data_IF_870202874579
#
_entry.id   IF_870202874579
#
_cell.length_a   1.000
_cell.length_b   1.000
_cell.length_c   1.000
_cell.angle_alpha   90.00
_cell.angle_beta   90.00
_cell.angle_gamma   90.00
#
_symmetry.space_group_name_H-M   'P 1'
#
loop_
_entity.id
_entity.type
_entity.pdbx_description
1 polymer ?
#
# COMPACT_ATOMS: atom_id res chain seq x y z
N UNK A 1 -5.28 -29.03 -24.95
CA UNK A 1 -5.20 -29.24 -23.65
C UNK A 1 -5.14 -27.60 -23.25
N UNK A 2 -5.68 -26.80 -22.54
CA UNK A 2 -5.35 -25.31 -22.61
C UNK A 2 -4.54 -24.78 -21.05
N UNK A 3 -3.67 -24.49 -20.99
CA UNK A 3 -2.76 -24.15 -20.21
C UNK A 3 -3.23 -23.60 -18.76
N UNK A 4 -3.44 -24.37 -17.66
CA UNK A 4 -3.59 -24.32 -16.26
C UNK A 4 -2.85 -22.95 -15.75
N UNK A 5 -3.67 -21.52 -15.89
CA UNK A 5 -2.89 -20.77 -15.48
C UNK A 5 -2.38 -20.97 -13.65
N UNK A 6 -1.21 -20.79 -13.82
CA UNK A 6 -0.48 -21.25 -12.42
C UNK A 6 -0.79 -19.50 -11.62
N UNK A 7 -1.31 -19.86 -10.73
CA UNK A 7 -2.07 -18.70 -9.87
C UNK A 7 -0.86 -18.31 -9.30
N UNK A 8 -0.24 -17.15 -9.41
CA UNK A 8 1.00 -16.79 -8.60
C UNK A 8 1.12 -16.34 -7.21
N UNK A 9 2.00 -17.07 -6.28
CA UNK A 9 1.73 -16.97 -5.13
C UNK A 9 1.50 -15.52 -4.67
N UNK A 10 0.89 -15.11 -4.00
CA UNK A 10 1.20 -13.79 -3.35
C UNK A 10 2.46 -13.36 -2.56
N UNK A 11 2.91 -11.77 -3.26
CA UNK A 11 4.03 -11.62 -2.76
C UNK A 11 4.37 -11.77 -1.43
N UNK A 12 5.19 -12.91 -0.30
CA UNK A 12 5.38 -12.92 0.85
C UNK A 12 4.98 -11.71 1.60
N UNK A 13 5.91 -10.79 1.34
CA UNK A 13 5.60 -9.25 1.62
C UNK A 13 4.21 -8.98 2.08
N UNK A 14 3.31 -9.34 0.73
CA UNK A 14 1.96 -8.42 1.03
C UNK A 14 1.29 -9.29 2.34
N UNK A 15 1.47 -10.92 2.20
CA UNK A 15 0.69 -11.19 3.57
C UNK A 15 1.19 -11.00 4.55
N UNK A 16 2.15 -10.38 4.41
CA UNK A 16 2.46 -10.18 6.20
C UNK A 16 2.43 -9.16 6.48
N UNK A 17 2.09 -7.89 5.50
CA UNK A 17 1.39 -6.74 5.08
C UNK A 17 -0.08 -6.43 6.03
N UNK A 18 -0.66 -7.66 5.23
CA UNK A 18 -2.20 -7.94 5.72
C UNK A 18 -2.56 -8.61 7.12
N UNK A 19 -1.50 -9.40 7.29
CA UNK A 19 -1.49 -10.08 8.60
C UNK A 19 -1.57 -9.01 9.67
N UNK A 20 0.11 -8.21 9.54
CA UNK A 20 0.41 -7.31 10.49
C UNK A 20 -1.41 -6.31 10.65
N UNK A 21 -1.74 -6.09 9.61
CA UNK A 21 -2.68 -4.62 9.54
C UNK A 21 -4.29 -5.39 10.28
N UNK A 22 -4.51 -6.64 10.13
CA UNK A 22 -5.18 -7.35 10.75
C UNK A 22 -5.02 -7.72 12.56
N UNK A 23 -3.78 -7.63 12.73
CA UNK A 23 -3.62 -7.35 14.09
C UNK A 23 -4.05 -6.04 14.85
N UNK A 24 -3.11 -5.41 14.29
CA UNK A 24 -3.99 -3.80 14.55
C UNK A 24 -4.97 -3.60 14.75
N UNK A 25 -6.16 -3.61 13.45
CA UNK A 25 -7.23 -3.87 13.88
C UNK A 25 -7.85 -4.48 14.85
N UNK A 26 -7.33 -5.70 15.19
CA UNK A 26 -8.17 -6.73 16.35
C UNK A 26 -7.95 -5.75 17.66
N UNK A 27 -6.52 -5.22 17.99
CA UNK A 27 -5.89 -4.75 18.82
C UNK A 27 -7.02 -3.28 19.43
N UNK A 28 -7.15 -2.50 18.13
CA UNK A 28 -7.88 -1.34 18.06
C UNK A 28 -9.64 -1.58 18.49
N UNK A 29 -9.91 -2.08 18.37
CA UNK A 29 -11.26 -3.13 18.53
C UNK A 29 -11.37 -3.72 19.77
N UNK A 30 -10.35 -4.27 20.41
CA UNK A 30 -10.48 -4.63 22.19
C UNK A 30 -10.31 -3.54 22.62
N UNK A 31 -9.08 -2.29 22.61
CA UNK A 31 -8.98 -1.39 23.17
C UNK A 31 -9.89 -0.55 23.11
N UNK A 32 -10.79 -0.29 21.76
CA UNK A 32 -12.49 0.63 22.28
C UNK A 32 -13.29 -0.09 22.97
N UNK A 33 -13.58 -1.08 22.65
CA UNK A 33 -14.32 -1.70 23.55
C UNK A 33 -14.20 -1.72 25.16
N UNK A 34 -12.90 -2.04 25.22
CA UNK A 34 -12.42 -2.00 26.92
C UNK A 34 -12.46 -0.06 27.55
N UNK A 35 -12.19 0.52 26.73
CA UNK A 35 -12.39 1.99 26.76
C UNK A 35 -13.32 2.52 26.91
N UNK A 36 -14.62 1.66 26.06
CA UNK A 36 -15.68 2.46 25.90
C UNK A 36 -16.88 3.25 26.94
N UNK A 37 -16.66 2.58 28.16
CA UNK A 37 -16.93 3.27 29.53
C UNK A 37 -16.41 4.15 30.70
N UNK A 38 -14.61 4.71 29.97
CA UNK A 38 -14.33 5.57 30.97
C UNK A 38 -13.72 6.79 29.98
N UNK A 39 -14.79 7.74 30.45
CA UNK A 39 -15.33 9.36 30.05
C UNK A 39 -13.86 10.19 30.48
N UNK A 40 -12.72 10.07 29.71
CA UNK A 40 -11.44 10.81 29.75
C UNK A 40 -11.93 12.24 29.36
N UNK A 41 -11.33 13.47 30.28
CA UNK A 41 -11.15 14.59 29.95
C UNK A 41 -10.27 14.99 29.43
N UNK A 42 -9.99 15.65 27.91
CA UNK A 42 -9.38 15.86 27.49
C UNK A 42 -8.97 17.26 27.09
N UNK A 43 -7.45 17.50 27.78
CA UNK A 43 -7.35 19.21 27.54
C UNK A 43 -6.15 19.03 26.41
N UNK A 44 -6.51 19.56 24.99
CA UNK A 44 -5.98 19.40 23.66
C UNK A 44 -5.40 21.17 24.20
N UNK A 45 -4.02 21.69 24.43
CA UNK A 45 -3.28 22.99 24.36
C UNK A 45 -3.86 23.79 24.99
N UNK A 46 -4.85 24.47 24.48
CA UNK A 46 -5.66 25.38 25.23
C UNK A 46 -7.26 25.25 24.98
N UNK A 47 -7.40 24.14 24.32
CA UNK A 47 -8.68 23.44 24.18
C UNK A 47 -9.50 22.75 25.20
N UNK A 48 -10.36 22.82 25.94
CA UNK A 48 -10.96 21.91 26.52
C UNK A 48 -12.23 21.21 26.04
N UNK A 49 -11.71 20.30 25.11
CA UNK A 49 -12.53 19.08 24.54
C UNK A 49 -13.57 17.94 25.55
N UNK A 50 -14.64 18.14 25.47
CA UNK A 50 -15.48 17.87 27.03
C UNK A 50 -15.32 15.93 27.05
N UNK A 51 -16.40 15.44 27.86
CA UNK A 51 -15.79 13.46 27.81
C UNK A 51 -16.20 13.20 26.70
N UNK A 52 -14.81 12.71 26.07
CA UNK A 52 -15.22 11.66 24.60
C UNK A 52 -14.48 10.41 25.14
N UNK A 53 -15.48 9.17 24.56
CA UNK A 53 -14.15 8.29 24.75
C UNK A 53 -13.01 7.96 24.26
N UNK A 54 -12.16 7.81 25.07
CA UNK A 54 -10.59 7.45 25.28
C UNK A 54 -10.55 6.49 23.71
N UNK A 55 -11.63 5.68 23.05
CA UNK A 55 -11.43 4.88 22.27
C UNK A 55 -11.63 5.76 20.71
N UNK A 56 -12.44 6.74 20.76
CA UNK A 56 -12.85 7.47 19.51
C UNK A 56 -11.58 8.30 19.20
N UNK A 57 -10.87 9.13 20.17
CA UNK A 57 -9.45 9.63 19.86
C UNK A 57 -8.45 8.73 19.80
N UNK A 58 -8.13 7.65 20.24
CA UNK A 58 -6.92 6.78 19.57
C UNK A 58 -7.24 6.42 18.06
N UNK A 59 -9.09 6.10 17.79
CA UNK A 59 -9.01 5.38 16.48
C UNK A 59 -9.10 6.75 15.79
N UNK A 60 -9.59 7.81 15.75
CA UNK A 60 -9.27 9.18 14.99
C UNK A 60 -7.64 9.37 14.71
N UNK A 61 -6.97 9.06 16.03
CA UNK A 61 -5.27 9.37 15.68
C UNK A 61 -4.68 8.47 14.77
N UNK A 62 -4.82 7.17 15.16
CA UNK A 62 -4.36 6.07 13.77
C UNK A 62 -5.17 6.19 12.36
N UNK A 63 -6.42 6.64 12.10
CA UNK A 63 -6.99 7.03 10.78
C UNK A 63 -6.26 8.39 10.14
N UNK A 64 -5.84 8.79 11.25
CA UNK A 64 -4.86 10.58 10.11
C UNK A 64 -3.53 9.53 9.93
N UNK A 65 -2.97 8.47 10.96
CA UNK A 65 -1.62 7.83 10.97
C UNK A 65 -2.08 7.33 9.53
N UNK A 66 -2.89 6.20 9.40
CA UNK A 66 -2.90 5.19 7.80
C UNK A 66 -3.62 6.09 6.37
N UNK A 67 -4.26 7.49 6.56
CA UNK A 67 -4.79 8.38 5.77
C UNK A 67 -2.83 8.95 5.10
N UNK A 68 -1.89 9.20 6.28
CA UNK A 68 -0.83 10.36 5.71
C UNK A 68 0.14 8.80 5.28
N UNK A 69 -0.05 7.82 5.48
CA UNK A 69 0.81 6.71 5.11
C UNK A 69 -0.08 6.26 3.88
N UNK A 70 -1.01 6.28 3.32
CA UNK A 70 -1.24 5.57 2.83
C UNK A 70 -1.47 7.00 1.47
N UNK A 71 -1.39 8.17 1.63
CA UNK A 71 -1.17 9.38 0.70
C UNK A 71 0.45 9.68 0.41
N UNK A 72 0.97 8.97 1.61
CA UNK A 72 2.91 8.81 0.71
C UNK A 72 3.24 7.48 -0.07
N UNK A 73 2.30 6.72 0.20
CA UNK A 73 2.62 5.16 -0.46
C UNK A 73 2.09 4.90 -1.64
N UNK A 74 0.65 5.89 -2.13
CA UNK A 74 0.00 6.23 -3.66
C UNK A 74 0.95 6.81 -4.85
N UNK A 75 1.42 7.60 -4.24
CA UNK A 75 2.27 7.95 -5.18
C UNK A 75 3.73 7.39 -6.08
N UNK A 76 4.19 6.97 -4.53
CA UNK A 76 5.71 5.94 -4.77
C UNK A 76 5.00 4.96 -5.77
N UNK A 77 4.08 4.43 -5.61
CA UNK A 77 3.44 2.78 -6.22
C UNK A 77 2.85 3.42 -7.83
N UNK A 78 2.55 4.39 -7.70
CA UNK A 78 2.25 5.03 -9.17
C UNK A 78 3.30 5.36 -9.93
N UNK A 79 4.33 5.78 -9.48
CA UNK A 79 5.45 5.60 -10.31
C UNK A 79 6.64 4.96 -10.34
N UNK A 80 6.09 3.57 -9.51
CA UNK A 80 7.19 1.83 -9.65
C UNK A 80 6.24 1.69 -10.83
N UNK A 81 5.17 1.68 -11.22
CA UNK A 81 4.37 0.91 -12.47
C UNK A 81 4.82 1.55 -13.35
N UNK A 82 4.85 2.82 -13.43
CA UNK A 82 5.46 4.01 -14.91
C UNK A 82 6.42 3.82 -15.18
N UNK A 83 7.53 3.10 -14.37
CA UNK A 83 9.02 2.64 -14.72
C UNK A 83 9.22 1.16 -14.64
N UNK A 84 7.81 0.27 -14.58
CA UNK A 84 7.93 -0.97 -15.14
C UNK A 84 7.73 -0.64 -16.48
N UNK A 85 6.45 0.18 -16.84
CA UNK A 85 6.35 0.04 -18.52
C UNK A 85 7.29 0.60 -19.20
N UNK A 86 7.67 1.88 -18.53
CA UNK A 86 9.07 2.10 -19.52
C UNK A 86 10.03 1.22 -20.00
N UNK A 87 10.50 0.70 -18.72
CA UNK A 87 11.08 -0.47 -18.94
C UNK A 87 11.00 -1.69 -20.21
N UNK A 88 9.23 -2.15 -19.63
CA UNK A 88 9.08 -3.06 -20.83
C UNK A 88 9.19 -2.46 -22.29
N UNK A 89 8.74 -1.06 -22.56
CA UNK A 89 8.87 -0.54 -23.86
C UNK A 89 10.22 -0.22 -24.53
N UNK A 90 11.13 -0.12 -23.32
CA UNK A 90 12.59 -0.03 -24.02
C UNK A 90 13.60 -1.41 -24.60
N UNK A 91 12.72 -2.19 -23.76
CA UNK A 91 13.40 -3.95 -23.98
C UNK A 91 12.60 -4.27 -25.00
N UNK A 92 11.23 -3.85 -25.47
CA UNK A 92 10.34 -4.24 -26.62
C UNK A 92 11.50 -3.44 -27.90
N UNK A 93 11.80 -2.00 -27.74
CA UNK A 93 12.13 -1.41 -28.83
C UNK A 93 13.77 -1.65 -29.16
N UNK A 94 14.16 -2.16 -28.09
CA UNK A 94 15.98 -3.37 -28.39
C UNK A 94 16.20 -4.49 -28.96
N UNK A 95 14.53 -5.21 -28.87
CA UNK A 95 14.70 -6.53 -29.29
C UNK A 95 14.36 -6.45 -30.84
N UNK A 96 13.42 -5.19 -31.02
CA UNK A 96 12.92 -4.90 -32.35
C UNK A 96 14.15 -4.32 -33.26
N UNK A 97 14.59 -3.35 -32.88
CA UNK A 97 15.64 -2.86 -33.35
C UNK A 97 17.10 -3.81 -33.75
N UNK A 98 17.22 -4.50 -33.04
CA UNK A 98 18.27 -5.88 -33.04
C UNK A 98 17.57 -6.24 -33.98
N UNK A 99 16.24 -7.43 -33.95
CA UNK A 99 16.15 -7.84 -35.37
C UNK A 99 15.87 -7.65 -36.30
N UNK A 100 15.87 -5.74 -36.27
CA UNK A 100 15.80 -4.92 -38.13
C UNK A 100 16.98 -4.86 -38.34
N UNK A 101 18.70 -5.51 -37.40
CA UNK A 101 20.01 -5.20 -37.78
C UNK A 101 20.08 -6.58 -38.27
N UNK A 102 19.98 -7.55 -38.19
CA UNK A 102 20.13 -9.29 -38.69
C UNK A 102 19.54 -9.34 -39.67
N UNK A 103 18.36 -8.07 -39.93
CA UNK A 103 18.05 -8.33 -41.51
C UNK A 103 18.89 -7.70 -42.85
N UNK A 104 19.68 -6.56 -42.27
CA UNK A 104 20.40 -6.38 -43.03
C UNK A 104 21.21 -7.45 -43.73
N UNK A 105 21.04 -7.30 -44.88
CA UNK A 105 22.44 -8.56 -45.68
C UNK A 105 23.67 -7.85 -46.11
N UNK A 106 24.69 -8.57 -45.69
CA UNK A 106 26.17 -7.82 -45.70
C UNK A 106 26.23 -7.39 -47.18
N UNK A 107 26.72 -6.07 -47.38
CA UNK A 107 26.29 -5.45 -48.90
C UNK A 107 28.20 -6.05 -49.31
N UNK A 108 27.67 -6.72 -50.87
CA UNK A 108 28.84 -7.10 -51.42
C UNK A 108 29.68 -5.78 -51.63
#
# INVERSE_FOLDING_TARGET
>A
MPPVAVKDPMPEKTVVKLIAALVICIVLIVFAIQNFGHECRIRLFFWNIGKWPVSVIIFVSILIGVLIAVCEILPHVMRLRRRLQDAEEALRNAVAARAARDRTPPHP
#
